data_IF_111505094871
#
_entry.id   IF_111505094871
#
_cell.length_a   1.000
_cell.length_b   1.000
_cell.length_c   1.000
_cell.angle_alpha   90.00
_cell.angle_beta   90.00
_cell.angle_gamma   90.00
#
_symmetry.space_group_name_H-M   'P 1'
#
loop_
_entity.id
_entity.type
_entity.pdbx_description
1 polymer ?
#
# COMPACT_ATOMS: atom_id res chain seq x y z
N UNK A 1 1.66 10.56 -4.54
CA UNK A 1 0.90 10.84 -3.42
C UNK A 1 1.86 10.19 -2.08
N UNK A 2 1.56 11.46 -0.89
CA UNK A 2 2.21 10.44 0.08
C UNK A 2 1.09 9.72 0.89
N UNK A 3 1.68 8.84 1.60
CA UNK A 3 0.54 7.59 1.95
C UNK A 3 1.22 7.52 3.84
N UNK A 4 0.62 7.12 4.45
CA UNK A 4 1.33 6.84 5.64
C UNK A 4 1.87 5.47 6.18
N UNK A 5 3.12 5.25 5.92
CA UNK A 5 3.46 3.53 5.95
C UNK A 5 3.73 2.94 5.02
N UNK A 6 4.07 4.80 3.63
CA UNK A 6 4.32 3.69 2.85
C UNK A 6 5.67 3.92 1.90
N UNK A 7 6.22 2.84 1.40
CA UNK A 7 7.55 2.49 1.15
C UNK A 7 8.31 3.10 0.21
N UNK A 8 8.01 4.32 0.18
CA UNK A 8 8.85 5.33 -1.03
C UNK A 8 10.48 5.10 -0.77
N UNK A 9 10.73 4.74 0.78
CA UNK A 9 12.52 4.54 0.71
C UNK A 9 13.07 3.24 0.59
N UNK A 10 12.13 2.51 0.61
CA UNK A 10 13.17 0.92 0.37
C UNK A 10 12.38 0.23 -0.59
N UNK A 11 11.30 0.75 -1.43
CA UNK A 11 10.81 0.30 -2.68
C UNK A 11 12.27 -0.61 -3.80
N UNK A 12 12.95 0.57 -3.75
CA UNK A 12 13.78 -0.04 -5.11
C UNK A 12 14.40 -1.18 -4.72
N UNK A 13 14.95 -1.07 -3.53
CA UNK A 13 15.79 -2.89 -3.03
C UNK A 13 15.01 -3.64 -2.55
N UNK A 14 13.53 -3.39 -2.51
CA UNK A 14 12.30 -4.44 -1.99
C UNK A 14 12.28 -4.96 -3.77
N UNK A 15 12.11 -4.73 -4.54
CA UNK A 15 11.56 -4.35 -6.09
C UNK A 15 12.51 -5.36 -6.93
N UNK A 16 14.09 -5.24 -6.46
CA UNK A 16 15.02 -5.64 -7.67
C UNK A 16 15.20 -6.92 -6.08
N UNK A 17 14.46 -7.18 -5.24
CA UNK A 17 14.64 -8.85 -4.79
C UNK A 17 13.23 -9.36 -5.94
N UNK A 18 12.47 -8.91 -5.42
CA UNK A 18 10.95 -9.26 -6.06
C UNK A 18 10.84 -9.77 -7.88
N UNK A 19 11.90 -8.50 -8.73
CA UNK A 19 11.56 -9.11 -9.40
C UNK A 19 12.75 -10.25 -9.95
N UNK A 20 13.83 -10.39 -9.59
CA UNK A 20 14.31 -12.01 -10.03
C UNK A 20 13.81 -12.98 -9.71
N UNK A 21 12.58 -12.91 -9.11
CA UNK A 21 11.84 -14.69 -9.12
C UNK A 21 10.87 -15.00 -10.48
N UNK A 22 11.31 -15.85 -11.09
CA UNK A 22 10.40 -16.65 -12.34
C UNK A 22 8.95 -16.79 -11.96
N UNK A 23 8.24 -16.38 -12.20
CA UNK A 23 6.99 -16.19 -11.98
C UNK A 23 5.58 -15.34 -12.90
N UNK A 24 5.24 -15.97 -13.28
CA UNK A 24 3.31 -15.89 -13.98
C UNK A 24 2.41 -14.62 -13.39
N UNK A 25 2.52 -14.68 -11.97
CA UNK A 25 1.26 -14.29 -11.05
C UNK A 25 1.89 -12.91 -10.12
N UNK A 26 1.55 -12.08 -9.80
CA UNK A 26 2.15 -11.00 -8.56
C UNK A 26 0.70 -10.88 -8.05
N UNK A 27 0.86 -11.09 -6.52
CA UNK A 27 -0.57 -10.50 -5.73
C UNK A 27 -0.20 -9.67 -4.81
N UNK A 28 -0.47 -8.18 -4.61
CA UNK A 28 -0.22 -7.77 -3.16
C UNK A 28 -1.64 -7.19 -2.78
N UNK A 29 -1.47 -8.02 -1.39
CA UNK A 29 -2.57 -8.17 -0.40
C UNK A 29 -3.04 -6.83 0.05
N UNK A 30 -2.05 -6.22 0.21
CA UNK A 30 -2.08 -4.63 1.25
C UNK A 30 -1.06 -3.48 0.02
N UNK A 31 -2.11 -2.81 -0.86
CA UNK A 31 -1.29 -1.93 -1.55
C UNK A 31 -0.96 -0.84 -1.69
N UNK A 32 -1.92 -0.32 -0.26
CA UNK A 32 -1.75 1.19 -0.09
C UNK A 32 -1.73 2.32 -1.36
N UNK A 33 -0.49 3.10 -1.47
CA UNK A 33 -0.49 3.95 -2.65
C UNK A 33 0.31 3.17 -3.88
N UNK A 34 0.64 1.77 -3.49
CA UNK A 34 1.19 1.36 -4.85
C UNK A 34 2.69 1.26 -5.02
N UNK A 35 3.45 1.65 -3.94
CA UNK A 35 4.85 1.80 -3.98
C UNK A 35 5.39 1.04 -4.90
N UNK A 36 5.17 -0.30 -4.10
CA UNK A 36 6.02 -1.49 -4.60
C UNK A 36 5.02 -1.70 -6.12
N UNK A 37 3.86 -2.09 -6.21
CA UNK A 37 3.24 -2.26 -7.29
C UNK A 37 3.81 -1.71 -8.37
N UNK A 38 3.88 -0.41 -8.48
CA UNK A 38 4.10 0.66 -9.70
C UNK A 38 5.71 0.56 -10.35
N UNK A 39 6.68 -0.24 -9.49
CA UNK A 39 8.02 -0.72 -9.99
C UNK A 39 8.20 -2.73 -10.10
N UNK A 40 6.91 -3.45 -10.38
CA UNK A 40 7.17 -4.82 -10.35
C UNK A 40 6.53 -4.84 -11.85
N UNK A 41 7.47 -5.79 -12.33
CA UNK A 41 7.71 -6.46 -13.86
C UNK A 41 5.75 -6.72 -14.90
N UNK A 42 5.91 -5.34 -15.54
CA UNK A 42 4.78 -5.51 -15.98
C UNK A 42 4.55 -6.50 -16.94
N UNK A 43 5.09 -7.52 -17.10
CA UNK A 43 4.98 -8.80 -18.04
C UNK A 43 4.43 -9.61 -17.22
N UNK A 44 3.93 -9.59 -15.60
CA UNK A 44 3.71 -10.46 -14.85
C UNK A 44 1.74 -10.52 -15.08
N UNK A 45 0.92 -11.20 -14.82
CA UNK A 45 -0.58 -10.75 -14.05
C UNK A 45 -0.30 -10.36 -12.82
N UNK A 46 -1.21 -8.89 -12.78
CA UNK A 46 -0.77 -8.26 -11.52
C UNK A 46 -2.34 -7.80 -11.19
N UNK A 47 -2.46 -8.11 -9.51
CA UNK A 47 -3.47 -8.15 -8.61
C UNK A 47 -3.23 -7.91 -7.86
N UNK A 48 -3.69 -6.37 -7.22
CA UNK A 48 -3.63 -5.55 -6.23
C UNK A 48 -4.85 -5.27 -5.43
N UNK A 49 -4.95 -5.42 -3.99
CA UNK A 49 -5.76 -5.27 -3.43
C UNK A 49 -5.68 -4.50 -1.92
N UNK A 50 -6.32 -4.08 -0.84
CA UNK A 50 -6.82 -2.87 0.13
C UNK A 50 -8.15 -3.00 0.14
N UNK A 51 -8.22 -3.27 1.90
CA UNK A 51 -9.49 -2.94 2.68
C UNK A 51 -9.87 -1.68 2.05
N UNK A 52 -9.30 -0.57 1.87
CA UNK A 52 -9.69 0.60 1.93
C UNK A 52 -10.54 1.16 0.31
N UNK A 53 -11.99 1.20 0.01
CA UNK A 53 -12.25 1.42 -0.84
C UNK A 53 -12.58 2.38 -1.38
N UNK A 54 -11.94 3.39 -0.59
CA UNK A 54 -11.51 5.02 -1.52
C UNK A 54 -10.40 4.95 -2.32
N UNK A 55 -9.82 3.98 -1.50
CA UNK A 55 -8.01 3.92 -1.96
C UNK A 55 -8.21 3.18 -3.25
N UNK A 56 -8.73 1.81 -3.52
CA UNK A 56 -9.18 1.19 -4.45
C UNK A 56 -9.29 1.77 -5.38
N UNK A 57 -10.76 2.82 -5.29
CA UNK A 57 -11.54 3.59 -6.43
C UNK A 57 -10.46 5.05 -6.99
N UNK A 58 -9.91 5.55 -5.90
CA UNK A 58 -8.94 5.97 -6.68
C UNK A 58 -7.73 5.74 -7.52
N UNK A 59 -7.48 4.43 -6.95
CA UNK A 59 -6.19 3.79 -8.21
C UNK A 59 -6.91 3.49 -9.51
N UNK A 60 -7.82 2.85 -9.44
CA UNK A 60 -8.93 2.56 -10.47
C UNK A 60 -8.97 3.51 -11.46
N UNK A 61 -9.56 4.83 -10.32
CA UNK A 61 -10.05 5.71 -11.30
C UNK A 61 -8.76 6.53 -12.43
N UNK A 62 -7.51 6.60 -11.70
CA UNK A 62 -6.50 7.13 -11.89
C UNK A 62 -5.86 6.15 -13.18
N UNK A 63 -6.02 4.78 -12.96
CA UNK A 63 -5.86 4.14 -13.74
C UNK A 63 -6.76 3.84 -15.29
N UNK A 64 -7.45 4.44 -15.09
CA UNK A 64 -8.66 4.76 -15.93
C UNK A 64 -8.75 6.04 -16.69
N UNK A 65 -7.99 6.62 -16.11
CA UNK A 65 -7.88 8.24 -16.71
C UNK A 65 -8.63 9.19 -16.05
N UNK A 66 -9.02 9.14 -14.90
CA UNK A 66 -9.90 10.47 -13.90
C UNK A 66 -8.34 11.41 -13.45
N UNK A 67 -8.98 12.70 -13.94
CA UNK A 67 -7.89 13.35 -13.61
C UNK A 67 -8.30 14.01 -12.45
N UNK A 68 -7.43 14.13 -11.59
CA UNK A 68 -7.37 14.46 -9.91
C UNK A 68 -7.64 16.33 -10.20
N UNK A 69 -8.34 17.01 -8.82
CA UNK A 69 -8.47 18.21 -9.17
C UNK A 69 -6.70 18.69 -8.84
N UNK A 70 -6.91 19.93 -9.24
CA UNK A 70 -5.64 21.33 -9.06
C UNK A 70 -5.24 21.62 -7.85
N UNK A 71 -6.60 21.81 -6.85
CA UNK A 71 -6.99 22.58 -5.73
C UNK A 71 -7.92 21.50 -5.11
N UNK A 72 -8.39 21.38 -3.76
CA UNK A 72 -9.19 21.33 -2.84
C UNK A 72 -8.80 22.48 -1.83
N UNK A 73 -10.02 23.03 -1.05
CA UNK A 73 -9.97 23.86 0.00
C UNK A 73 -10.47 23.14 1.22
N UNK A 74 -10.11 23.46 2.06
CA UNK A 74 -10.25 23.59 3.60
C UNK A 74 -11.52 22.99 3.53
N UNK A 75 -12.59 24.03 3.25
CA UNK A 75 -13.88 23.72 3.30
C UNK A 75 -14.47 22.42 2.32
N UNK A 76 -14.02 22.62 1.41
CA UNK A 76 -14.44 20.49 0.82
C UNK A 76 -13.60 19.65 1.12
N UNK A 77 -12.44 19.81 1.69
CA UNK A 77 -11.55 18.91 2.47
C UNK A 77 -13.02 18.36 3.96
N UNK A 78 -13.11 19.16 4.75
CA UNK A 78 -13.84 18.98 5.37
C UNK A 78 -15.41 18.65 5.71
N UNK A 79 -15.95 18.71 4.32
CA UNK A 79 -17.49 18.47 3.97
C UNK A 79 -17.39 16.87 3.18
N UNK A 80 -16.41 16.70 2.68
CA UNK A 80 -16.10 15.32 2.19
C UNK A 80 -15.44 14.64 3.46
N UNK A 81 -14.88 15.23 4.35
CA UNK A 81 -14.76 14.21 5.68
C UNK A 81 -16.04 13.76 6.55
N UNK A 82 -16.96 14.96 6.81
CA UNK A 82 -17.95 14.69 7.81
C UNK A 82 -18.99 13.70 6.93
N UNK A 83 -18.98 13.67 5.59
CA UNK A 83 -20.22 13.04 4.23
C UNK A 83 -19.54 12.48 3.19
N UNK A 84 -18.67 11.37 3.76
CA UNK A 84 -17.96 10.70 2.43
C UNK A 84 -18.94 9.79 1.36
N UNK A 85 -20.37 9.56 1.96
CA UNK A 85 -20.88 9.05 1.14
C UNK A 85 -21.85 10.08 0.33
N UNK A 86 -21.81 11.31 0.01
CA UNK A 86 -22.15 12.38 -1.19
C UNK A 86 -21.14 12.52 -2.18
N UNK A 87 -20.18 12.53 -2.03
CA UNK A 87 -19.40 12.28 -3.40
C UNK A 87 -18.77 11.15 -4.15
N UNK A 88 -17.93 11.28 -5.11
CA UNK A 88 -17.69 10.20 -5.80
C UNK A 88 -16.27 9.39 -4.67
N UNK A 89 -16.30 8.10 -4.70
CA UNK A 89 -15.25 7.92 -4.27
C UNK A 89 -13.83 7.69 -4.27
N UNK A 90 -13.39 7.99 -5.83
CA UNK A 90 -11.97 8.63 -6.57
C UNK A 90 -11.87 9.76 -5.28
N UNK A 91 -13.02 10.84 -5.74
CA UNK A 91 -12.69 11.99 -5.23
C UNK A 91 -12.34 11.80 -3.41
N UNK A 92 -12.94 11.44 -2.89
CA UNK A 92 -13.00 11.29 -1.48
C UNK A 92 -11.30 10.41 -0.91
N UNK A 93 -11.04 9.20 -1.96
CA UNK A 93 -10.17 8.92 -1.59
C UNK A 93 -8.67 10.00 -1.63
N UNK A 94 -8.67 10.64 -3.09
CA UNK A 94 -7.92 11.55 -3.24
C UNK A 94 -7.65 12.71 -1.92
N UNK A 95 -9.14 13.19 -1.51
CA UNK A 95 -9.26 13.84 -0.65
C UNK A 95 -8.79 13.82 0.98
N UNK A 96 -9.09 12.22 1.01
CA UNK A 96 -8.52 11.79 2.10
C UNK A 96 -7.45 11.37 2.06
N UNK A 97 -6.48 10.91 1.41
CA UNK A 97 -4.84 10.85 1.72
C UNK A 97 -4.33 11.52 0.70
N UNK A 98 -4.67 12.35 -0.28
CA UNK A 98 -3.70 13.21 -0.83
C UNK A 98 -3.58 14.29 -0.14
N UNK A 99 -4.81 15.01 0.11
CA UNK A 99 -5.01 16.61 1.30
C UNK A 99 -4.76 16.30 2.35
N UNK A 100 -3.91 15.25 3.18
CA UNK A 100 -4.37 14.86 4.85
C UNK A 100 -2.58 14.86 4.65
N UNK A 101 -2.42 15.22 6.05
CA UNK A 101 -1.59 15.99 6.56
C UNK A 101 -1.00 14.15 6.87
N UNK A 102 0.78 14.19 6.42
CA UNK A 102 1.35 12.71 6.15
C UNK A 102 1.16 11.79 5.60
N UNK A 103 -0.43 11.98 4.47
CA UNK A 103 -0.78 10.87 4.08
C UNK A 103 -1.83 9.86 4.67
N UNK A 104 -2.36 10.51 6.28
CA UNK A 104 -3.24 9.32 6.82
C UNK A 104 -4.40 10.24 6.64
N UNK A 105 -5.31 8.98 5.70
CA UNK A 105 -6.66 8.88 6.15
C UNK A 105 -7.56 9.70 6.67
N UNK A 106 -8.44 11.18 6.80
CA UNK A 106 -8.69 12.18 7.07
C UNK A 106 -7.68 12.50 8.06
N UNK A 107 -6.49 12.43 7.87
CA UNK A 107 -5.50 13.00 9.26
C UNK A 107 -5.43 14.49 9.41
N UNK A 108 -6.17 15.51 9.14
CA UNK A 108 -6.27 16.58 8.64
C UNK A 108 -5.93 17.50 7.97
N UNK A 109 -6.33 18.56 7.15
CA UNK A 109 -6.16 18.73 6.16
C UNK A 109 -4.56 19.62 6.10
N UNK A 110 -4.06 19.18 5.03
CA UNK A 110 -2.30 19.74 4.97
C UNK A 110 -1.95 21.02 4.75
N UNK A 111 -1.25 20.93 5.41
CA UNK A 111 -0.33 22.84 5.64
C UNK A 111 0.78 22.70 6.13
N UNK A 112 1.69 23.55 5.81
CA UNK A 112 3.44 23.30 6.79
C UNK A 112 2.90 24.94 6.70
N UNK A 113 2.39 26.16 6.41
CA UNK A 113 2.91 27.69 6.42
C UNK A 113 3.54 27.57 5.24
N UNK A 114 3.63 27.05 4.05
CA UNK A 114 4.15 27.11 2.98
C UNK A 114 3.19 27.20 2.06
N UNK A 115 3.40 27.96 0.43
CA UNK A 115 2.14 28.20 -0.41
C UNK A 115 2.52 26.76 -1.21
N UNK A 116 2.43 25.30 -0.30
CA UNK A 116 2.71 24.49 -0.71
C UNK A 116 1.42 24.01 -1.41
N UNK A 117 0.86 23.29 -2.68
CA UNK A 117 -0.40 22.78 -3.34
C UNK A 117 -0.39 21.33 -3.09
N UNK A 118 -1.00 20.85 -2.10
CA UNK A 118 -0.76 19.41 -1.74
C UNK A 118 -1.70 18.50 -2.86
N UNK A 119 -3.00 18.65 -3.11
CA UNK A 119 -3.36 18.21 -3.86
C UNK A 119 -2.93 18.42 -5.54
N UNK A 120 -2.38 19.72 -5.71
CA UNK A 120 -1.19 19.57 -7.29
C UNK A 120 -0.41 18.32 -6.58
N UNK A 121 0.74 18.63 -6.25
CA UNK A 121 1.36 17.23 -5.67
C UNK A 121 0.66 15.94 -5.41
N UNK A 122 -0.14 15.43 -5.04
CA UNK A 122 -0.68 14.81 -4.81
C UNK A 122 -1.09 13.96 -6.76
N UNK A 123 -1.49 14.46 -7.50
CA UNK A 123 -2.11 14.51 -8.76
C UNK A 123 -1.15 14.58 -9.54
N UNK A 124 -0.38 15.54 -9.22
CA UNK A 124 0.92 14.85 -10.41
C UNK A 124 1.78 13.60 -10.02
N UNK A 125 1.68 12.90 -9.19
CA UNK A 125 2.63 11.67 -8.21
C UNK A 125 1.74 10.98 -9.11
N UNK A 126 0.03 10.93 -8.59
CA UNK A 126 -0.64 9.92 -9.43
C UNK A 126 -0.27 9.63 -11.16
N UNK A 127 -0.51 10.74 -11.42
CA UNK A 127 -0.60 10.96 -12.67
C UNK A 127 0.44 10.33 -13.20
N UNK A 128 2.01 10.36 -12.62
CA UNK A 128 3.33 9.53 -12.60
C UNK A 128 3.24 8.19 -12.46
N UNK A 129 1.72 7.46 -11.77
CA UNK A 129 1.97 6.19 -11.47
C UNK A 129 1.17 5.58 -12.71
N UNK A 130 0.24 6.79 -13.30
CA UNK A 130 -0.93 5.87 -14.43
C UNK A 130 -0.10 4.89 -15.15
N UNK A 131 0.76 5.14 -15.99
CA UNK A 131 0.98 4.29 -16.75
C UNK A 131 1.74 2.89 -16.22
N UNK A 132 2.02 2.87 -15.30
CA UNK A 132 2.75 1.58 -14.07
C UNK A 132 1.75 0.74 -13.68
N UNK A 133 0.45 1.31 -13.39
CA UNK A 133 -0.63 0.62 -13.14
C UNK A 133 -1.33 0.03 -13.78
N UNK A 134 -1.08 0.05 -15.50
CA UNK A 134 -2.23 -0.18 -16.79
C UNK A 134 -1.67 -2.17 -16.86
N UNK A 135 -2.97 -2.71 -16.92
CA UNK A 135 -3.41 -3.75 -16.39
C UNK A 135 -3.81 -4.64 -14.87
N UNK A 136 -3.11 -3.90 -14.34
CA UNK A 136 -3.26 -4.59 -12.72
C UNK A 136 -4.81 -4.75 -12.90
N UNK A 137 -5.20 -5.14 -11.86
CA UNK A 137 -6.34 -5.67 -11.56
C UNK A 137 -6.80 -5.67 -9.81
N UNK A 138 -7.60 -4.68 -9.93
CA UNK A 138 -7.56 -3.72 -7.77
C UNK A 138 -9.16 -4.18 -7.60
N UNK A 139 -8.83 -4.75 -6.30
CA UNK A 139 -9.95 -5.10 -5.55
C UNK A 139 -9.98 -4.77 -4.43
N UNK A 140 -11.16 -4.63 -3.96
CA UNK A 140 -11.73 -4.63 -2.25
C UNK A 140 -11.88 -5.25 -1.51
N UNK A 141 -11.21 -6.16 -0.69
CA UNK A 141 -11.66 -7.72 -0.48
C UNK A 141 -10.84 -7.89 1.29
N UNK A 142 -11.00 -8.45 1.99
CA UNK A 142 -10.35 -8.81 3.02
C UNK A 142 -9.02 -10.14 2.00
N UNK A 143 -7.86 -9.84 2.56
CA UNK A 143 -6.80 -10.07 2.03
C UNK A 143 -6.66 -11.42 1.97
N UNK A 144 -7.20 -12.23 3.17
CA UNK A 144 -7.66 -13.62 2.88
C UNK A 144 -8.16 -14.25 1.56
N UNK A 145 -9.48 -13.21 1.61
CA UNK A 145 -10.15 -13.90 0.46
C UNK A 145 -9.79 -13.66 -0.65
N UNK A 146 -9.06 -12.23 -0.95
CA UNK A 146 -8.60 -12.15 -2.15
C UNK A 146 -7.49 -12.86 -2.74
N UNK A 147 -6.66 -13.12 -1.55
CA UNK A 147 -5.36 -14.29 -2.08
C UNK A 147 -6.03 -15.72 -2.07
N UNK A 148 -7.15 -16.19 -1.87
CA UNK A 148 -8.17 -17.40 -2.62
C UNK A 148 -8.78 -17.03 -3.69
N UNK A 149 -9.46 -16.13 -4.01
CA UNK A 149 -9.37 -15.82 -5.39
C UNK A 149 -8.61 -15.48 -6.77
N UNK A 150 -7.52 -15.20 -6.24
CA UNK A 150 -6.64 -15.09 -7.11
C UNK A 150 -5.12 -16.12 -7.38
N UNK A 151 -4.98 -16.93 -6.30
CA UNK A 151 -3.88 -18.19 -6.53
C UNK A 151 -4.75 -18.95 -7.65
N UNK A 152 -3.83 -19.40 -8.87
CA UNK A 152 -4.57 -20.43 -9.94
C UNK A 152 -3.47 -21.33 -10.11
N UNK A 153 -4.35 -22.73 -9.66
CA UNK A 153 -3.36 -23.79 -9.43
C UNK A 153 -2.21 -24.36 -11.07
N UNK A 154 -1.25 -24.27 -11.15
CA UNK A 154 -0.32 -24.23 -12.43
C UNK A 154 0.21 -23.19 -12.33
N UNK A 155 -0.03 -22.39 -11.87
CA UNK A 155 0.62 -20.84 -12.28
C UNK A 155 1.93 -20.64 -11.06
N UNK A 156 3.23 -20.25 -11.40
CA UNK A 156 4.00 -19.49 -10.07
C UNK A 156 3.45 -18.19 -9.79
N UNK A 157 3.43 -18.48 -8.31
CA UNK A 157 2.54 -17.07 -7.96
C UNK A 157 3.83 -16.51 -6.92
N UNK A 158 4.05 -15.08 -6.87
CA UNK A 158 4.71 -14.17 -5.80
C UNK A 158 3.44 -13.79 -4.64
N UNK A 159 3.97 -13.50 -3.35
CA UNK A 159 2.74 -12.97 -3.07
C UNK A 159 3.93 -11.67 -2.04
N UNK A 160 3.92 -10.52 -2.05
CA UNK A 160 4.22 -9.27 -1.00
C UNK A 160 3.22 -9.20 -0.23
N UNK A 161 3.30 -9.17 0.83
CA UNK A 161 2.44 -8.71 2.22
C UNK A 161 3.24 -7.56 2.77
N UNK A 162 2.43 -6.19 2.84
CA UNK A 162 3.04 -5.28 3.74
C UNK A 162 1.78 -4.84 4.82
N UNK A 163 1.31 -5.75 5.72
CA UNK A 163 0.67 -5.44 6.55
C UNK A 163 0.35 -4.43 7.68
N UNK A 164 -0.79 -3.77 7.76
CA UNK A 164 -0.49 -2.75 9.16
C UNK A 164 0.37 -2.97 9.76
N UNK A 165 1.33 -2.52 10.20
CA UNK A 165 2.55 -2.82 10.90
C UNK A 165 2.02 -3.18 12.92
N UNK A 166 2.76 -3.88 13.71
CA UNK A 166 1.93 -4.12 14.63
C UNK A 166 2.82 -2.89 16.06
N UNK A 167 3.60 -2.07 15.57
CA UNK A 167 3.57 -0.99 16.22
C UNK A 167 3.27 0.46 16.17
N UNK A 168 2.72 0.02 14.64
CA UNK A 168 1.84 1.68 14.31
C UNK A 168 1.16 1.96 14.84
N UNK A 169 0.88 3.39 14.79
CA UNK A 169 -0.30 3.99 15.27
C UNK A 169 -1.36 3.42 14.72
N UNK A 170 -2.30 2.83 15.68
CA UNK A 170 -3.74 2.18 15.33
C UNK A 170 -4.65 3.00 14.86
N UNK A 171 -5.37 2.18 13.30
CA UNK A 171 -6.17 3.42 12.96
C UNK A 171 -7.65 2.59 13.95
N UNK A 172 -8.05 4.00 14.77
CA UNK A 172 -10.16 3.53 15.12
C UNK A 172 -10.13 2.55 14.79
N UNK A 173 -10.65 1.29 15.17
CA UNK A 173 -12.13 0.94 14.92
C UNK A 173 -11.79 -0.71 14.21
N UNK A 174 -10.38 -0.96 13.31
CA UNK A 174 -10.34 -2.74 13.63
C UNK A 174 -8.59 -3.19 13.93
N UNK A 175 -8.54 -4.21 14.72
CA UNK A 175 -7.54 -4.77 15.76
C UNK A 175 -7.16 -5.92 14.53
N UNK A 176 -6.25 -5.69 13.69
CA UNK A 176 -5.37 -6.62 12.99
C UNK A 176 -4.63 -7.50 13.78
N UNK A 177 -5.18 -8.81 13.07
CA UNK A 177 -5.28 -10.34 13.82
C UNK A 177 -3.97 -10.60 13.24
N UNK A 178 -2.93 -10.06 13.87
CA UNK A 178 -1.29 -11.06 13.60
C UNK A 178 -1.55 -12.43 13.58
N UNK A 179 -1.48 -13.04 14.30
CA UNK A 179 -1.50 -14.58 14.66
C UNK A 179 -2.22 -14.99 13.74
N UNK A 180 -3.62 -14.87 13.32
CA UNK A 180 -4.04 -15.09 12.32
C UNK A 180 -3.40 -14.97 10.72
N UNK A 181 -2.94 -13.44 11.01
CA UNK A 181 -2.03 -13.36 9.75
C UNK A 181 -0.92 -14.49 9.54
N UNK A 182 0.26 -14.43 10.47
CA UNK A 182 1.04 -15.53 10.23
C UNK A 182 0.71 -16.83 10.14
N UNK A 183 -0.32 -17.59 10.54
CA UNK A 183 -0.81 -18.66 10.11
C UNK A 183 -1.70 -18.99 8.80
N UNK A 184 -1.84 -17.79 8.62
CA UNK A 184 -2.27 -17.63 6.49
C UNK A 184 -1.12 -18.03 5.82
N UNK A 185 -0.27 -16.80 6.26
CA UNK A 185 1.06 -16.60 5.16
C UNK A 185 1.95 -17.93 5.56
N UNK A 186 1.70 -19.20 6.84
CA UNK A 186 2.37 -20.07 6.79
C UNK A 186 1.98 -21.47 5.77
N UNK A 187 0.59 -21.14 5.30
CA UNK A 187 -0.36 -21.87 4.89
C UNK A 187 0.52 -21.59 2.70
N UNK A 188 0.67 -20.36 2.90
CA UNK A 188 1.32 -20.21 1.46
C UNK A 188 2.75 -20.47 1.02
N UNK A 189 3.38 -20.15 2.31
CA UNK A 189 4.73 -20.50 1.88
C UNK A 189 5.00 -21.97 2.09
N UNK A 190 4.24 -22.74 2.11
CA UNK A 190 3.85 -24.36 1.97
C UNK A 190 4.29 -24.73 0.37
N UNK A 191 3.26 -23.91 -0.30
CA UNK A 191 2.76 -23.94 -1.49
C UNK A 191 4.37 -24.36 -2.42
N UNK A 192 4.42 -25.20 -3.11
CA UNK A 192 5.59 -25.42 -4.25
C UNK A 192 5.49 -24.13 -4.71
N UNK A 193 4.48 -23.59 -5.44
CA UNK A 193 4.39 -23.04 -6.64
C UNK A 193 4.46 -21.21 -6.23
N UNK A 194 4.52 -20.74 -5.02
CA UNK A 194 4.26 -19.59 -4.25
C UNK A 194 5.55 -19.18 -4.12
N UNK A 195 5.81 -18.44 -3.71
CA UNK A 195 7.16 -17.31 -3.44
C UNK A 195 6.50 -16.62 -2.55
N UNK A 196 6.65 -16.38 -1.05
CA UNK A 196 6.34 -14.87 -0.06
C UNK A 196 7.24 -14.73 -0.17
N UNK A 197 6.72 -12.75 0.47
CA UNK A 197 7.53 -11.82 0.61
C UNK A 197 6.93 -11.00 1.85
N UNK A 198 7.19 -10.92 2.72
CA UNK A 198 6.57 -9.93 3.72
C UNK A 198 7.23 -8.77 4.62
N UNK A 199 7.14 -7.79 4.02
CA UNK A 199 7.87 -6.87 5.02
C UNK A 199 6.69 -6.32 6.14
N UNK A 200 7.69 -6.31 7.53
CA UNK A 200 7.58 -6.19 8.68
C UNK A 200 8.91 -6.04 9.64
N UNK A 201 9.18 -5.80 11.00
CA UNK A 201 10.29 -5.35 11.76
C UNK A 201 10.52 -6.88 12.05
N UNK A 202 9.48 -7.34 12.49
CA UNK A 202 9.78 -8.95 12.91
C UNK A 202 8.60 -9.94 12.92
N UNK A 203 9.27 -11.18 13.01
CA UNK A 203 8.52 -11.93 12.29
C UNK A 203 8.52 -13.80 12.81
N UNK A 204 7.98 -14.18 13.00
CA UNK A 204 7.63 -15.34 14.32
C UNK A 204 8.93 -16.52 13.63
N UNK A 205 9.65 -17.24 14.60
CA UNK A 205 11.30 -17.61 14.22
C UNK A 205 11.30 -18.49 12.72
N UNK A 206 10.42 -18.99 12.64
CA UNK A 206 10.45 -19.89 11.25
C UNK A 206 10.07 -18.98 10.00
N UNK A 207 10.38 -18.30 10.05
CA UNK A 207 10.05 -17.42 8.75
C UNK A 207 11.82 -16.14 8.93
N UNK A 208 12.64 -16.39 8.11
CA UNK A 208 13.97 -15.92 7.70
C UNK A 208 14.05 -14.15 6.86
N UNK A 209 14.65 -13.78 7.46
CA UNK A 209 15.08 -12.41 6.84
C UNK A 209 16.07 -12.74 6.01
N UNK A 210 15.09 -12.15 4.69
CA UNK A 210 16.46 -11.92 3.56
C UNK A 210 17.03 -10.57 3.04
N UNK A 211 16.50 -9.74 3.80
CA UNK A 211 16.65 -8.45 3.61
C UNK A 211 16.48 -7.46 4.78
N UNK A 212 17.27 -6.80 4.80
CA UNK A 212 17.23 -5.73 6.30
C UNK A 212 17.97 -4.35 5.97
N UNK A 213 16.78 -3.41 6.24
CA UNK A 213 16.92 -1.67 6.37
C UNK A 213 16.85 -1.00 7.82
N UNK A 214 18.12 -0.29 7.80
CA UNK A 214 17.87 0.12 9.00
C UNK A 214 17.52 1.97 8.88
N UNK A 215 16.46 2.18 9.58
CA UNK A 215 15.93 3.52 9.22
C UNK A 215 15.87 4.12 10.33
N UNK A 216 16.37 5.83 10.41
CA UNK A 216 16.61 6.56 11.47
C UNK A 216 15.23 7.40 11.77
N UNK A 217 14.70 7.40 12.45
CA UNK A 217 13.14 7.74 12.98
C UNK A 217 14.12 9.61 13.79
N UNK A 218 13.53 10.26 13.23
CA UNK A 218 13.17 11.69 13.31
C UNK A 218 12.26 12.17 14.14
N UNK A 219 12.45 11.76 15.52
CA UNK A 219 11.94 12.98 15.96
C UNK A 219 11.89 12.27 17.66
N UNK A 220 12.38 13.24 18.67
CA UNK A 220 12.76 13.42 19.73
C UNK A 220 13.01 12.30 20.90
N UNK A 221 13.24 11.20 20.64
CA UNK A 221 13.82 10.34 21.26
C UNK A 221 15.22 9.82 20.69
N UNK A 222 15.97 10.00 21.67
CA UNK A 222 17.32 8.84 21.64
C UNK A 222 17.14 7.08 21.67
N UNK A 223 17.82 6.85 20.37
CA UNK A 223 18.26 5.09 20.13
C UNK A 223 16.92 4.49 19.65
N UNK A 224 15.80 5.02 18.77
CA UNK A 224 15.04 4.46 18.41
C UNK A 224 15.57 3.51 16.99
N UNK A 225 16.91 3.45 16.36
CA UNK A 225 17.06 2.05 15.66
C UNK A 225 15.92 1.27 15.12
N UNK A 226 14.72 1.46 14.25
CA UNK A 226 14.06 0.67 13.24
C UNK A 226 14.61 0.15 12.13
N UNK A 227 14.66 -1.21 12.11
CA UNK A 227 14.66 -2.15 11.16
C UNK A 227 13.75 -3.05 10.56
N UNK A 228 13.58 -2.46 9.58
CA UNK A 228 12.72 -2.56 8.13
C UNK A 228 12.97 -3.96 7.60
N UNK A 229 12.45 -5.19 7.45
CA UNK A 229 12.65 -6.45 6.95
C UNK A 229 12.15 -7.22 6.01
N UNK A 230 12.42 -7.79 4.73
CA UNK A 230 11.95 -8.49 4.15
C UNK A 230 12.03 -9.75 4.65
N UNK A 231 11.07 -10.56 4.78
CA UNK A 231 11.20 -12.19 5.18
C UNK A 231 10.47 -12.64 4.15
N UNK A 232 10.71 -13.96 4.19
CA UNK A 232 10.04 -15.61 3.60
C UNK A 232 10.23 -16.60 4.12
#
# INVERSE_FOLDING_TARGET
>A
MHYFGGKARTTKAICEILNKEDIDIYLEPFVGAGWILQRINPKWERYANDSNEYLIALLNAVQNGWDPPNSVSEQLYNEIKNDPSKFDPELVGFVAFGCSHSGKFFGGFARDGTKRNYALNAKNSLLKKKPKLLGVKFSCLDYEEFLLKNLTAGKKTLIYADPPYAHATKYKGSEFDYDHFWDVMRKYCQMSNVKLYISEYNAPKDFTSVWEHKTKTDMHSANNERIEKLWT
#
